data_IF_996550997851
#
_entry.id   IF_996550997851
#
_cell.length_a   1.000
_cell.length_b   1.000
_cell.length_c   1.000
_cell.angle_alpha   90.00
_cell.angle_beta   90.00
_cell.angle_gamma   90.00
#
_symmetry.space_group_name_H-M   'P 1'
#
loop_
_entity.id
_entity.type
_entity.pdbx_description
1 polymer ?
#
# COMPACT_ATOMS: atom_id res chain seq x y z
N UNK A 1 -22.28 -20.41 -1.28
CA UNK A 1 -22.31 -21.13 -0.48
C UNK A 1 -20.44 -21.72 0.82
N UNK A 2 -20.08 -20.74 1.49
CA UNK A 2 -18.75 -20.87 2.22
C UNK A 2 -19.37 -20.25 3.93
N UNK A 3 -20.69 -19.61 3.99
CA UNK A 3 -20.48 -19.29 5.35
C UNK A 3 -20.88 -19.83 6.55
N UNK A 4 -21.25 -21.27 6.39
CA UNK A 4 -21.37 -21.87 7.33
C UNK A 4 -20.35 -22.59 8.49
N UNK A 5 -19.54 -22.89 7.85
CA UNK A 5 -18.17 -23.69 8.05
C UNK A 5 -17.64 -22.61 9.00
N UNK A 6 -17.65 -21.15 9.58
CA UNK A 6 -16.49 -20.26 10.68
C UNK A 6 -17.59 -19.87 11.55
N UNK A 7 -19.14 -20.77 11.50
CA UNK A 7 -19.53 -20.87 13.10
C UNK A 7 -19.43 -21.83 13.48
N UNK A 8 -19.05 -22.81 13.11
CA UNK A 8 -18.93 -24.52 13.99
C UNK A 8 -17.61 -24.28 14.34
N UNK A 9 -17.03 -23.88 14.26
CA UNK A 9 -15.07 -23.51 14.54
C UNK A 9 -15.18 -23.02 16.19
N UNK A 10 -16.03 -21.88 15.81
CA UNK A 10 -16.20 -21.02 17.16
C UNK A 10 -17.16 -21.64 18.38
N UNK A 11 -18.07 -22.76 17.63
CA UNK A 11 -18.77 -23.75 18.76
C UNK A 11 -17.96 -24.39 19.33
N UNK A 12 -17.05 -25.36 18.56
CA UNK A 12 -16.39 -25.86 19.47
C UNK A 12 -15.11 -25.10 20.15
N UNK A 13 -14.51 -24.42 19.99
CA UNK A 13 -13.61 -23.69 20.68
C UNK A 13 -14.28 -23.17 22.40
N UNK A 14 -15.61 -22.96 22.11
CA UNK A 14 -16.51 -22.64 23.42
C UNK A 14 -16.84 -23.12 24.47
N UNK A 15 -17.05 -24.53 23.69
CA UNK A 15 -17.36 -26.21 24.89
C UNK A 15 -15.98 -26.49 25.07
N UNK A 16 -14.86 -26.07 24.78
CA UNK A 16 -13.67 -26.95 25.66
C UNK A 16 -13.05 -25.61 26.19
N UNK A 17 -13.50 -24.53 26.51
CA UNK A 17 -13.18 -23.90 27.43
C UNK A 17 -14.15 -23.73 28.47
N UNK A 18 -15.14 -24.27 28.62
CA UNK A 18 -16.29 -25.22 30.04
C UNK A 18 -15.62 -25.97 30.34
N UNK A 19 -15.51 -27.13 30.05
CA UNK A 19 -15.24 -28.75 30.46
C UNK A 19 -13.63 -28.11 31.55
N UNK A 20 -13.40 -27.32 31.41
CA UNK A 20 -11.98 -27.12 32.07
C UNK A 20 -11.41 -26.21 33.19
N UNK A 21 -12.84 -25.62 33.49
CA UNK A 21 -12.35 -24.58 34.58
C UNK A 21 -13.54 -24.79 35.66
N UNK A 22 -14.17 -26.31 35.67
CA UNK A 22 -14.70 -26.94 36.70
C UNK A 22 -13.87 -27.64 37.36
N UNK A 23 -12.72 -27.63 37.58
CA UNK A 23 -11.31 -29.09 38.09
C UNK A 23 -10.31 -28.36 38.58
N UNK A 24 -10.58 -27.41 39.44
CA UNK A 24 -9.27 -27.31 40.15
C UNK A 24 -9.49 -26.14 41.32
N UNK A 25 -8.93 -26.50 42.58
CA UNK A 25 -8.68 -25.60 43.74
C UNK A 25 -7.87 -24.46 43.27
N UNK A 26 -8.46 -23.55 43.97
CA UNK A 26 -7.62 -22.26 44.48
C UNK A 26 -5.87 -22.07 44.11
N UNK A 27 -5.84 -21.05 43.69
CA UNK A 27 -4.58 -20.42 42.72
C UNK A 27 -3.94 -19.90 41.77
N UNK A 28 -4.43 -18.33 41.50
CA UNK A 28 -3.68 -17.54 40.36
C UNK A 28 -4.47 -17.85 38.78
N UNK A 29 -5.41 -17.84 38.89
CA UNK A 29 -6.22 -17.60 37.36
C UNK A 29 -6.05 -16.54 37.04
N UNK A 30 -5.92 -15.27 37.74
CA UNK A 30 -5.42 -13.43 37.08
C UNK A 30 -4.23 -13.91 36.47
N UNK A 31 -3.03 -14.34 37.33
CA UNK A 31 -1.99 -14.29 36.60
C UNK A 31 -1.40 -14.91 34.90
N UNK A 32 -2.42 -16.07 34.38
CA UNK A 32 -2.39 -16.92 33.15
C UNK A 32 -3.07 -16.11 32.48
N UNK A 33 -4.45 -15.47 32.77
CA UNK A 33 -5.43 -14.45 31.81
C UNK A 33 -4.05 -13.13 31.49
N UNK A 34 -3.64 -12.63 32.46
CA UNK A 34 -2.58 -11.42 32.26
C UNK A 34 -1.20 -11.90 31.27
N UNK A 35 -0.94 -12.91 31.58
CA UNK A 35 0.78 -13.94 30.82
C UNK A 35 -0.02 -14.29 29.28
N UNK A 36 -1.75 -14.84 29.21
CA UNK A 36 -1.89 -15.33 27.79
C UNK A 36 -2.10 -14.24 27.56
N UNK A 37 -2.75 -12.93 27.44
CA UNK A 37 -2.97 -11.25 26.97
C UNK A 37 -1.82 -10.40 27.00
N UNK A 38 -0.58 -11.06 27.97
CA UNK A 38 0.55 -10.29 27.53
C UNK A 38 1.44 -11.05 26.65
N UNK A 39 1.21 -12.00 26.49
CA UNK A 39 2.10 -13.03 25.18
C UNK A 39 0.94 -13.00 23.89
N UNK A 40 -0.43 -12.34 23.75
CA UNK A 40 -0.77 -12.00 22.52
C UNK A 40 -0.52 -10.77 21.98
N UNK A 41 0.20 -9.96 23.08
CA UNK A 41 0.37 -8.60 23.15
C UNK A 41 1.48 -8.41 22.82
N UNK A 42 2.54 -9.53 22.87
CA UNK A 42 4.04 -9.61 22.50
C UNK A 42 4.33 -10.14 21.40
N UNK A 43 3.07 -11.04 20.59
CA UNK A 43 3.51 -11.38 19.40
C UNK A 43 3.26 -10.32 18.01
N UNK A 44 4.36 -9.65 17.69
CA UNK A 44 4.47 -9.08 16.78
C UNK A 44 3.26 -8.34 16.28
N UNK A 45 3.88 -6.66 16.19
CA UNK A 45 2.67 -6.28 15.59
C UNK A 45 2.77 -6.53 14.05
N UNK A 46 1.63 -7.30 14.18
CA UNK A 46 0.78 -7.84 12.71
C UNK A 46 0.50 -6.25 11.85
N UNK A 47 1.39 -5.63 11.00
CA UNK A 47 0.82 -4.33 10.15
C UNK A 47 -0.27 -4.67 9.23
N UNK A 48 -1.02 -4.00 9.95
CA UNK A 48 -2.57 -4.61 9.24
C UNK A 48 -2.64 -4.38 8.02
N UNK A 49 -2.97 -5.34 6.70
CA UNK A 49 -3.06 -5.68 5.96
C UNK A 49 -2.98 -4.50 4.59
N UNK A 50 -3.65 -3.34 5.00
CA UNK A 50 -3.79 -2.34 3.87
C UNK A 50 -2.72 -0.61 4.50
N UNK A 51 -2.34 -0.81 5.57
CA UNK A 51 -1.80 0.34 6.39
C UNK A 51 -0.95 0.02 6.64
N UNK A 52 -0.22 -0.88 6.51
CA UNK A 52 1.04 -1.42 7.55
C UNK A 52 2.74 -0.74 6.50
N UNK A 53 2.30 0.29 5.72
CA UNK A 53 3.23 1.06 5.27
C UNK A 53 3.24 2.58 5.70
N UNK A 54 2.40 2.93 6.60
CA UNK A 54 2.50 4.70 7.01
C UNK A 54 3.26 4.41 8.06
N UNK A 55 3.83 5.65 8.75
CA UNK A 55 4.12 5.73 10.08
C UNK A 55 2.87 5.51 10.87
N UNK A 56 3.50 4.77 11.87
CA UNK A 56 2.42 4.37 13.48
C UNK A 56 1.12 5.65 13.12
N UNK A 57 1.70 6.54 13.65
CA UNK A 57 0.89 7.62 13.99
C UNK A 57 -0.27 8.29 12.67
N UNK A 58 -0.21 7.95 11.94
CA UNK A 58 -1.04 7.74 10.49
C UNK A 58 -1.75 7.06 10.44
N UNK A 59 -1.25 5.70 10.78
CA UNK A 59 -2.11 4.25 10.54
C UNK A 59 -3.42 4.71 11.75
N UNK A 60 -2.95 5.02 12.93
CA UNK A 60 -3.95 4.70 13.42
C UNK A 60 -5.30 6.22 13.25
N UNK A 61 -4.70 7.45 12.64
CA UNK A 61 -5.67 8.47 12.01
C UNK A 61 -6.45 7.72 11.19
N UNK A 62 -5.93 6.99 9.97
CA UNK A 62 -6.59 6.44 8.51
C UNK A 62 -7.46 5.67 9.47
N UNK A 63 -7.08 4.39 10.19
CA UNK A 63 -7.81 3.45 10.60
C UNK A 63 -8.99 3.74 11.54
N UNK A 64 -8.34 4.63 13.13
CA UNK A 64 -9.20 5.29 13.79
C UNK A 64 -10.54 5.97 13.08
N UNK A 65 -9.80 6.88 11.92
CA UNK A 65 -11.26 7.88 11.61
C UNK A 65 -11.69 7.32 10.16
N UNK A 66 -11.55 6.04 9.87
CA UNK A 66 -12.57 5.22 8.99
C UNK A 66 -13.32 4.24 9.93
N UNK A 67 -12.74 3.58 11.18
CA UNK A 67 -13.83 3.20 12.47
C UNK A 67 -14.70 4.05 12.59
N UNK A 68 -14.23 5.33 13.18
CA UNK A 68 -15.39 6.22 13.82
C UNK A 68 -16.44 6.74 13.15
N UNK A 69 -16.01 7.27 11.58
CA UNK A 69 -16.80 7.51 10.63
C UNK A 69 -17.48 5.81 10.18
N UNK A 70 -17.49 4.42 10.11
CA UNK A 70 -18.28 3.81 10.20
C UNK A 70 -19.14 3.54 11.58
N UNK A 71 -18.59 3.50 12.65
CA UNK A 71 -19.38 3.90 13.79
C UNK A 71 -20.80 5.02 14.06
N UNK A 72 -20.50 5.84 13.62
CA UNK A 72 -20.95 7.35 13.46
C UNK A 72 -21.86 6.72 12.39
N UNK A 73 -22.26 6.12 11.31
CA UNK A 73 -22.67 6.17 10.23
C UNK A 73 -24.03 4.97 10.86
N UNK A 74 -22.92 3.89 11.82
CA UNK A 74 -23.77 3.08 12.76
C UNK A 74 -24.71 3.51 13.82
N UNK A 75 -24.74 4.15 14.52
CA UNK A 75 -24.90 4.98 15.44
C UNK A 75 -26.19 5.63 14.92
N UNK A 76 -26.12 6.45 13.60
CA UNK A 76 -27.30 7.49 13.34
C UNK A 76 -27.95 6.92 12.53
N UNK A 77 -27.36 5.98 12.20
CA UNK A 77 -28.77 4.74 11.49
C UNK A 77 -29.61 4.50 12.72
N UNK A 78 -29.45 3.51 13.91
CA UNK A 78 -30.38 2.73 14.64
C UNK A 78 -31.25 4.09 15.31
N UNK A 79 -30.79 5.73 15.44
CA UNK A 79 -31.19 6.13 16.41
C UNK A 79 -32.97 6.53 15.37
N UNK A 80 -32.17 6.90 14.00
CA UNK A 80 -33.24 7.34 12.81
C UNK A 80 -33.93 6.37 12.55
N UNK A 81 -33.97 5.18 12.54
CA UNK A 81 -35.05 4.24 12.25
C UNK A 81 -36.30 4.16 13.13
N UNK A 82 -36.43 4.94 14.23
CA UNK A 82 -37.60 4.78 15.07
C UNK A 82 -38.65 5.58 14.82
N UNK A 83 -38.04 7.00 13.82
CA UNK A 83 -39.00 8.08 13.84
C UNK A 83 -39.49 8.25 12.52
N UNK A 84 -39.13 7.95 11.28
CA UNK A 84 -40.16 8.23 9.87
C UNK A 84 -40.58 7.00 9.11
N UNK A 85 -41.41 5.89 9.03
CA UNK A 85 -41.52 5.09 7.95
C UNK A 85 -41.66 5.46 6.88
N UNK A 86 -42.03 6.53 6.29
CA UNK A 86 -42.22 6.94 4.85
C UNK A 86 -41.15 7.25 4.12
N UNK A 87 -40.20 7.47 4.68
CA UNK A 87 -38.81 7.89 3.99
C UNK A 87 -37.92 6.59 3.95
N UNK A 88 -38.31 5.89 4.66
CA UNK A 88 -37.13 4.82 5.09
C UNK A 88 -35.98 4.02 4.40
N UNK A 89 -36.42 4.26 3.05
CA UNK A 89 -35.90 2.96 2.05
C UNK A 89 -35.07 3.83 1.28
N UNK A 90 -35.29 5.17 1.36
CA UNK A 90 -34.34 6.27 0.70
C UNK A 90 -33.25 6.79 1.84
N UNK A 91 -33.17 6.77 3.03
CA UNK A 91 -32.19 7.24 3.78
C UNK A 91 -31.20 6.05 4.10
N UNK A 92 -31.79 4.78 4.12
CA UNK A 92 -31.29 3.44 4.25
C UNK A 92 -30.52 3.26 3.20
N UNK A 93 -30.76 3.59 1.78
CA UNK A 93 -30.13 3.51 0.78
C UNK A 93 -28.84 4.39 0.65
N UNK A 94 -28.93 5.49 1.21
CA UNK A 94 -28.06 6.50 1.25
C UNK A 94 -26.97 6.57 2.04
N UNK A 95 -27.38 6.22 3.25
CA UNK A 95 -26.55 5.78 4.72
C UNK A 95 -25.38 4.83 4.51
N UNK A 96 -26.31 4.08 3.78
CA UNK A 96 -25.64 2.30 2.87
C UNK A 96 -24.71 2.44 2.06
N UNK A 97 -24.84 3.99 1.34
CA UNK A 97 -23.83 4.50 0.27
C UNK A 97 -22.74 4.98 0.81
N UNK A 98 -22.99 5.59 1.70
CA UNK A 98 -22.09 7.02 2.51
C UNK A 98 -21.07 5.70 3.49
N UNK A 99 -21.78 4.87 4.03
CA UNK A 99 -20.79 3.47 4.56
C UNK A 99 -19.75 2.73 4.06
N UNK A 100 -20.50 2.40 2.76
CA UNK A 100 -19.25 1.59 1.78
C UNK A 100 -18.62 2.90 1.10
N UNK A 101 -18.97 3.92 0.66
CA UNK A 101 -17.68 4.89 -0.11
C UNK A 101 -16.63 5.42 0.78
N UNK A 102 -16.99 5.55 2.59
CA UNK A 102 -16.31 5.79 3.92
C UNK A 102 -14.93 4.30 3.65
N UNK A 103 -15.48 3.30 3.30
CA UNK A 103 -14.54 2.42 3.42
C UNK A 103 -13.45 2.72 2.15
N UNK A 104 -14.47 2.69 1.07
CA UNK A 104 -13.84 2.49 -0.66
C UNK A 104 -12.78 3.43 -0.70
N UNK A 105 -13.34 4.76 -0.28
CA UNK A 105 -12.26 6.21 -0.71
C UNK A 105 -10.84 5.77 -0.17
N UNK A 106 -10.57 5.31 1.21
CA UNK A 106 -9.03 5.73 1.26
C UNK A 106 -8.54 4.27 0.55
N UNK A 107 -9.34 3.38 0.05
CA UNK A 107 -8.61 2.41 -0.36
C UNK A 107 -7.99 2.54 -1.94
N UNK A 108 -9.47 3.90 -2.36
CA UNK A 108 -9.17 3.49 -3.65
C UNK A 108 -7.72 4.80 -3.88
N UNK A 109 -8.20 6.02 -2.73
CA UNK A 109 -6.55 7.02 -2.28
C UNK A 109 -5.06 5.99 -2.79
N UNK A 110 -4.99 5.19 -2.09
CA UNK A 110 -3.91 4.44 -1.89
C UNK A 110 -3.73 3.99 -2.61
N UNK A 111 -4.26 2.96 -3.85
CA UNK A 111 -4.05 2.65 -5.14
C UNK A 111 -3.70 3.68 -5.88
N UNK A 112 -4.50 5.27 -6.06
CA UNK A 112 -3.97 6.28 -7.11
C UNK A 112 -2.68 6.56 -6.84
N UNK A 113 -2.22 6.91 -5.47
CA UNK A 113 -0.79 7.23 -4.91
C UNK A 113 0.12 5.98 -5.16
N UNK A 114 -0.46 4.65 -5.82
CA UNK A 114 0.93 3.72 -6.46
C UNK A 114 0.78 4.29 -7.71
N UNK A 115 -0.29 5.08 -8.76
CA UNK A 115 -0.51 5.34 -9.96
C UNK A 115 -1.15 3.98 -10.37
N UNK A 116 -2.34 3.95 -9.89
CA UNK A 116 -3.35 2.89 -10.77
C UNK A 116 -4.32 3.50 -11.49
N UNK A 117 -4.23 3.83 -12.82
CA UNK A 117 -5.01 4.46 -13.62
C UNK A 117 -6.67 4.26 -13.35
N UNK A 118 -7.26 3.26 -13.13
CA UNK A 118 -8.01 2.91 -12.67
C UNK A 118 -8.65 3.33 -11.38
N UNK A 119 -7.94 3.21 -10.18
CA UNK A 119 -8.11 3.76 -8.70
C UNK A 119 -8.64 5.53 -9.31
N UNK A 120 -7.94 6.12 -10.26
CA UNK A 120 -8.02 7.59 -9.51
C UNK A 120 -9.53 7.49 -10.56
N UNK A 121 -10.25 7.40 -11.51
CA UNK A 121 -11.44 7.12 -11.62
C UNK A 121 -12.73 6.67 -10.86
N UNK A 122 -12.39 6.16 -10.06
CA UNK A 122 -13.00 5.55 -8.80
C UNK A 122 -12.97 6.16 -7.53
N UNK A 123 -11.33 6.60 -7.52
CA UNK A 123 -11.69 8.17 -6.49
C UNK A 123 -12.37 9.41 -6.71
N UNK A 124 -12.24 9.44 -7.98
CA UNK A 124 -12.85 10.41 -8.40
C UNK A 124 -14.38 10.42 -8.64
N UNK A 125 -14.86 9.29 -8.76
CA UNK A 125 -16.53 8.64 -8.75
C UNK A 125 -17.15 9.35 -7.94
N UNK A 126 -16.17 8.62 -6.46
CA UNK A 126 -16.64 7.48 -5.15
C UNK A 126 -16.26 9.34 -4.46
N UNK A 127 -15.26 10.49 -4.58
CA UNK A 127 -15.38 11.56 -4.16
C UNK A 127 -16.47 12.22 -4.57
N UNK A 128 -16.94 12.00 -5.63
CA UNK A 128 -18.43 12.77 -6.40
C UNK A 128 -19.61 12.38 -5.47
N UNK A 129 -19.83 11.26 -5.30
CA UNK A 129 -20.79 10.66 -4.85
C UNK A 129 -20.95 10.37 -3.84
N UNK A 130 -19.86 10.74 -2.60
CA UNK A 130 -19.94 10.71 -1.37
C UNK A 130 -20.54 12.17 -1.01
N UNK A 131 -20.05 13.31 -1.76
CA UNK A 131 -20.55 14.57 -1.80
C UNK A 131 -22.25 14.61 -2.00
N UNK A 132 -22.50 14.69 -3.02
CA UNK A 132 -23.54 14.68 -3.54
C UNK A 132 -24.20 13.79 -2.27
N UNK A 133 -24.37 12.52 -2.07
CA UNK A 133 -25.08 11.85 -1.07
C UNK A 133 -25.44 12.62 0.22
N UNK A 134 -23.83 12.93 0.95
CA UNK A 134 -23.69 13.71 2.17
C UNK A 134 -24.70 14.53 1.75
N UNK A 135 -24.87 15.45 0.59
CA UNK A 135 -25.86 16.87 0.91
C UNK A 135 -26.99 16.42 0.50
N UNK A 136 -27.42 15.75 0.08
CA UNK A 136 -28.73 14.63 0.01
C UNK A 136 -29.46 14.44 1.46
N UNK A 137 -28.42 14.25 2.22
CA UNK A 137 -28.34 13.74 3.08
C UNK A 137 -29.03 15.09 4.80
N UNK A 138 -27.89 15.46 4.05
CA UNK A 138 -27.60 17.06 5.07
C UNK A 138 -28.82 17.59 5.03
N UNK A 139 -29.00 18.05 3.42
CA UNK A 139 -30.38 19.59 3.11
C UNK A 139 -31.35 19.14 2.61
N UNK A 140 -31.30 17.99 2.21
CA UNK A 140 -32.79 16.85 1.08
C UNK A 140 -33.00 17.03 0.10
N UNK A 141 -33.33 16.17 -0.80
CA UNK A 141 -33.17 16.21 -2.17
C UNK A 141 -34.92 16.12 -2.31
N UNK A 142 -35.09 15.62 -3.83
CA UNK A 142 -36.48 15.19 -4.16
C UNK A 142 -37.05 14.05 -3.71
N UNK A 143 -36.65 13.04 -3.21
CA UNK A 143 -36.69 11.57 -2.88
C UNK A 143 -36.46 12.16 -1.40
N UNK A 144 -35.43 12.69 -0.73
CA UNK A 144 -35.33 12.18 0.81
C UNK A 144 -35.77 14.04 1.40
N UNK A 145 -36.46 13.99 2.12
CA UNK A 145 -36.54 15.29 3.23
C UNK A 145 -34.69 15.70 4.07
N UNK A 146 -34.25 16.53 4.61
CA UNK A 146 -33.38 16.81 5.36
C UNK A 146 -33.51 16.17 6.57
N UNK A 147 -32.30 15.52 7.29
CA UNK A 147 -32.05 14.52 7.86
C UNK A 147 -32.78 15.63 9.22
N UNK A 148 -33.34 15.00 10.22
CA UNK A 148 -33.05 15.92 11.75
C UNK A 148 -32.59 15.35 12.85
N UNK A 149 -33.29 15.80 13.75
CA UNK A 149 -33.04 15.14 14.95
C UNK A 149 -31.43 14.74 15.40
N UNK A 150 -31.39 13.62 16.08
CA UNK A 150 -29.80 13.36 16.61
C UNK A 150 -29.19 13.15 15.68
N UNK A 151 -29.85 12.31 14.27
CA UNK A 151 -29.02 12.04 12.65
C UNK A 151 -28.27 13.60 12.66
N UNK A 152 -28.44 14.54 12.31
CA UNK A 152 -28.11 15.34 12.15
C UNK A 152 -26.93 15.76 12.81
N UNK A 153 -26.48 15.68 14.07
CA UNK A 153 -25.72 16.34 14.72
C UNK A 153 -24.84 14.85 14.04
N UNK A 154 -24.76 13.62 13.70
CA UNK A 154 -24.38 12.93 13.16
C UNK A 154 -23.28 12.99 11.97
N UNK A 155 -24.58 13.17 11.07
CA UNK A 155 -24.26 14.02 9.57
C UNK A 155 -23.10 15.27 9.73
N UNK A 156 -23.40 16.20 10.68
CA UNK A 156 -22.11 17.14 10.91
C UNK A 156 -21.02 16.79 11.48
N UNK A 157 -20.60 15.60 11.92
CA UNK A 157 -19.41 15.22 12.57
C UNK A 157 -18.83 14.45 11.00
N UNK A 158 -19.83 13.96 10.60
CA UNK A 158 -19.33 13.31 8.90
C UNK A 158 -18.34 14.31 8.11
N UNK A 159 -19.22 14.97 7.44
CA UNK A 159 -19.31 16.48 7.09
C UNK A 159 -18.00 17.09 7.43
N UNK A 160 -17.97 17.38 8.97
CA UNK A 160 -16.37 18.03 9.12
C UNK A 160 -15.37 16.90 9.25
N UNK A 161 -15.34 15.76 9.26
CA UNK A 161 -14.27 14.70 9.06
C UNK A 161 -14.05 14.81 7.54
N UNK A 162 -15.44 15.15 6.45
CA UNK A 162 -14.95 15.00 5.14
C UNK A 162 -14.48 16.25 4.98
N UNK A 163 -14.61 17.33 5.28
CA UNK A 163 -14.38 18.93 4.75
C UNK A 163 -12.47 19.18 5.60
N UNK A 164 -11.85 17.63 6.54
CA UNK A 164 -10.34 17.70 6.25
C UNK A 164 -9.75 16.59 5.18
N UNK A 165 -10.23 15.69 5.30
CA UNK A 165 -9.99 14.83 3.88
C UNK A 165 -9.97 14.49 2.65
N UNK A 166 -10.92 15.83 1.99
CA UNK A 166 -11.22 16.80 1.06
C UNK A 166 -10.20 16.95 0.13
N UNK A 167 -9.65 18.16 0.93
CA UNK A 167 -7.96 18.64 0.38
C UNK A 167 -7.03 17.39 -0.38
N UNK A 168 -7.29 16.35 0.96
CA UNK A 168 -6.51 15.49 0.50
C UNK A 168 -6.22 14.33 -0.86
N UNK A 169 -7.69 14.37 -0.81
CA UNK A 169 -8.38 13.34 -2.00
C UNK A 169 -7.90 14.32 -3.38
N UNK A 170 -8.16 15.96 -3.24
CA UNK A 170 -8.20 16.54 -4.58
C UNK A 170 -6.63 16.76 -4.66
N UNK A 171 -5.59 16.92 -3.81
CA UNK A 171 -4.44 16.73 -3.83
C UNK A 171 -3.72 15.45 -4.99
N UNK A 172 -4.10 14.33 -4.14
CA UNK A 172 -3.75 13.02 -5.17
C UNK A 172 -4.39 12.98 -6.59
N UNK A 173 -5.61 13.29 -6.41
CA UNK A 173 -6.66 13.85 -8.05
C UNK A 173 -5.45 14.76 -9.13
N UNK A 174 -4.99 16.12 -8.54
CA UNK A 174 -4.08 17.15 -9.26
C UNK A 174 -2.98 16.45 -9.31
N UNK A 175 -2.08 15.47 -8.60
CA UNK A 175 -0.94 14.80 -8.91
C UNK A 175 -1.35 13.40 -9.91
N UNK A 176 -2.53 13.04 -10.49
CA UNK A 176 -2.88 11.93 -11.18
C UNK A 176 -1.52 11.70 -12.31
N UNK A 177 -1.16 12.60 -13.28
CA UNK A 177 0.03 12.57 -14.07
C UNK A 177 1.10 12.45 -14.03
N UNK A 178 1.90 12.94 -12.67
CA UNK A 178 2.80 12.50 -12.04
C UNK A 178 3.11 11.20 -11.54
N UNK A 179 1.89 11.05 -10.40
CA UNK A 179 2.01 9.66 -9.91
C UNK A 179 1.89 8.37 -10.86
N UNK A 180 0.90 8.62 -12.36
CA UNK A 180 0.76 7.61 -12.99
C UNK A 180 2.34 7.21 -14.00
N UNK A 181 3.11 8.52 -14.21
CA UNK A 181 4.31 8.70 -14.80
C UNK A 181 5.38 7.73 -13.80
N UNK A 182 5.34 8.33 -12.45
CA UNK A 182 6.72 7.64 -11.52
C UNK A 182 6.20 5.84 -11.45
N UNK A 183 4.88 5.80 -11.59
CA UNK A 183 4.63 4.29 -11.44
C UNK A 183 5.04 3.37 -12.60
N UNK A 184 5.09 3.82 -13.89
CA UNK A 184 5.48 3.81 -15.42
C UNK A 184 7.05 3.09 -15.14
N UNK A 185 7.43 4.36 -14.35
CA UNK A 185 8.90 4.64 -14.50
C UNK A 185 9.65 2.99 -13.45
N UNK A 186 9.08 3.30 -12.38
CA UNK A 186 9.38 2.29 -11.73
C UNK A 186 9.31 0.63 -11.99
N UNK A 187 8.35 0.37 -12.88
CA UNK A 187 7.66 -0.85 -13.58
C UNK A 187 8.83 -1.09 -14.76
N UNK A 188 9.85 0.11 -14.78
CA UNK A 188 10.30 -0.23 -16.26
C UNK A 188 12.16 -0.57 -15.73
N UNK A 189 11.93 0.32 -14.50
CA UNK A 189 13.16 0.20 -13.49
C UNK A 189 13.15 -1.41 -13.08
N UNK A 190 11.97 -2.39 -12.54
CA UNK A 190 12.35 -3.21 -12.24
C UNK A 190 12.12 -4.08 -13.50
N UNK A 191 12.06 -4.10 -14.64
CA UNK A 191 11.96 -4.90 -15.88
C UNK A 191 13.31 -5.06 -16.20
N UNK A 192 14.13 -4.03 -16.16
CA UNK A 192 15.42 -3.55 -17.02
C UNK A 192 16.31 -4.24 -15.67
N UNK A 193 15.99 -4.32 -14.25
CA UNK A 193 16.74 -4.30 -13.39
C UNK A 193 16.80 -6.11 -13.52
N UNK A 194 15.55 -6.85 -13.41
CA UNK A 194 15.73 -8.44 -14.33
C UNK A 194 16.11 -8.55 -15.34
N UNK A 195 16.73 -7.88 -16.19
CA UNK A 195 17.35 -8.43 -17.37
C UNK A 195 19.51 -7.73 -16.91
N UNK A 196 19.51 -6.60 -16.71
CA UNK A 196 20.15 -6.56 -16.14
C UNK A 196 20.96 -7.56 -14.87
N UNK A 197 20.25 -8.08 -14.20
CA UNK A 197 20.90 -9.06 -13.03
C UNK A 197 20.92 -10.32 -14.19
N UNK A 198 20.07 -10.58 -15.04
CA UNK A 198 21.00 -12.08 -15.75
C UNK A 198 21.91 -11.60 -16.61
N UNK A 199 21.88 -11.02 -17.25
CA UNK A 199 23.17 -10.72 -17.77
C UNK A 199 24.37 -10.20 -17.11
N UNK A 200 24.13 -9.80 -15.88
CA UNK A 200 25.45 -9.59 -15.04
C UNK A 200 25.49 -10.96 -14.61
N UNK A 201 24.77 -11.88 -14.32
CA UNK A 201 25.15 -13.01 -13.96
C UNK A 201 25.84 -13.90 -14.85
N UNK A 202 25.59 -13.50 -16.13
CA UNK A 202 25.82 -14.61 -17.38
C UNK A 202 27.31 -14.02 -17.12
N UNK A 203 27.98 -12.46 -17.52
CA UNK A 203 28.78 -12.03 -17.37
C UNK A 203 29.90 -12.65 -16.06
N UNK A 204 29.82 -12.55 -15.00
CA UNK A 204 30.30 -13.27 -14.35
C UNK A 204 30.63 -14.51 -14.23
N UNK A 205 30.21 -15.73 -14.44
CA UNK A 205 30.16 -16.34 -14.96
C UNK A 205 31.13 -17.05 -15.79
N UNK A 206 30.95 -16.32 -17.25
CA UNK A 206 31.74 -15.95 -18.53
C UNK A 206 33.12 -15.39 -17.74
N UNK A 207 33.39 -14.61 -17.03
CA UNK A 207 35.16 -14.03 -16.82
C UNK A 207 35.38 -15.32 -16.06
N UNK A 208 34.84 -15.97 -14.95
CA UNK A 208 35.19 -17.39 -14.20
C UNK A 208 35.73 -18.07 -14.90
N UNK A 209 34.63 -18.89 -16.30
CA UNK A 209 35.16 -19.75 -16.82
C UNK A 209 36.65 -19.31 -17.58
N UNK A 210 36.53 -17.90 -18.15
CA UNK A 210 38.23 -17.43 -19.03
C UNK A 210 39.21 -17.18 -18.04
N UNK A 211 38.63 -17.48 -16.91
CA UNK A 211 39.81 -17.07 -15.97
C UNK A 211 40.59 -15.52 -15.80
N UNK A 212 39.47 -14.84 -16.31
CA UNK A 212 39.46 -13.66 -15.96
C UNK A 212 40.05 -12.94 -14.79
N UNK A 213 40.87 -11.65 -14.37
CA UNK A 213 41.18 -11.40 -13.24
C UNK A 213 40.11 -11.37 -11.99
N UNK A 214 40.83 -11.44 -11.04
CA UNK A 214 39.67 -11.76 -9.21
C UNK A 214 39.23 -10.37 -9.39
N UNK A 215 39.91 -9.00 -9.83
CA UNK A 215 39.23 -8.04 -10.02
C UNK A 215 37.85 -7.73 -11.34
N UNK A 216 38.38 -8.46 -12.08
CA UNK A 216 36.94 -8.42 -12.66
C UNK A 216 36.11 -9.22 -12.69
N UNK A 217 36.06 -10.45 -11.74
CA UNK A 217 35.49 -10.87 -11.24
C UNK A 217 34.49 -10.12 -10.19
N UNK A 218 35.05 -9.78 -9.33
CA UNK A 218 34.50 -8.59 -8.38
C UNK A 218 33.36 -7.18 -9.45
N UNK A 219 33.68 -6.90 -9.94
CA UNK A 219 33.16 -5.79 -10.89
C UNK A 219 32.18 -6.67 -11.44
N UNK A 220 31.66 -7.76 -11.75
CA UNK A 220 30.92 -8.31 -12.73
C UNK A 220 30.10 -8.90 -11.46
N UNK A 221 30.32 -9.26 -10.33
CA UNK A 221 29.41 -9.81 -9.11
C UNK A 221 28.83 -8.49 -8.26
N UNK A 222 29.52 -6.64 -8.50
CA UNK A 222 28.95 -6.03 -7.88
C UNK A 222 27.85 -5.31 -9.18
N UNK A 223 28.40 -5.64 -10.33
CA UNK A 223 26.91 -5.29 -11.24
C UNK A 223 25.84 -6.09 -10.82
N UNK A 224 26.06 -7.36 -10.52
CA UNK A 224 24.60 -8.00 -9.92
C UNK A 224 24.43 -7.92 -8.37
N UNK A 225 25.44 -7.02 -7.65
CA UNK A 225 24.49 -6.64 -6.70
C UNK A 225 23.81 -5.50 -6.86
N UNK A 226 24.28 -4.28 -7.79
CA UNK A 226 23.60 -3.09 -7.77
C UNK A 226 22.07 -3.58 -8.65
N UNK A 227 21.92 -4.61 -10.31
CA UNK A 227 21.03 -4.88 -10.24
C UNK A 227 19.85 -5.14 -9.50
N UNK A 228 20.30 -6.00 -8.34
CA UNK A 228 18.51 -5.98 -6.89
C UNK A 228 18.71 -5.08 -6.59
N UNK A 229 19.78 -4.00 -5.95
CA UNK A 229 19.36 -2.77 -5.10
C UNK A 229 18.79 -1.64 -6.11
N UNK A 230 19.07 -1.37 -7.62
CA UNK A 230 17.81 -0.43 -7.96
C UNK A 230 16.99 -0.62 -7.67
N UNK A 231 16.20 -1.84 -8.18
CA UNK A 231 14.45 -1.93 -7.78
C UNK A 231 14.16 -1.64 -6.91
N UNK A 232 14.67 -1.87 -5.99
CA UNK A 232 14.52 -1.79 -4.11
C UNK A 232 14.13 -0.66 -3.71
N UNK A 233 15.38 0.25 -4.49
CA UNK A 233 15.12 1.71 -4.24
C UNK A 233 14.40 2.60 -5.07
N UNK A 234 14.21 2.06 -6.20
CA UNK A 234 12.93 2.49 -6.48
C UNK A 234 11.81 1.91 -6.35
N UNK A 235 11.62 1.02 -5.63
CA UNK A 235 10.38 0.26 -5.47
C UNK A 235 9.95 1.67 -4.17
N UNK A 236 10.99 1.82 -3.05
CA UNK A 236 10.93 2.69 -1.85
C UNK A 236 10.10 4.21 -2.11
N UNK A 237 10.34 4.67 -3.51
CA UNK A 237 9.59 5.75 -3.97
C UNK A 237 8.15 5.75 -4.15
N UNK A 238 7.97 4.59 -4.64
CA UNK A 238 6.31 4.28 -4.57
C UNK A 238 5.63 4.08 -3.25
N UNK A 239 6.65 3.51 -2.14
CA UNK A 239 5.61 3.06 -1.06
C UNK A 239 6.00 4.08 -0.14
N UNK A 240 6.97 4.90 0.02
CA UNK A 240 7.00 6.16 1.44
C UNK A 240 6.20 7.00 1.36
N UNK A 241 5.77 7.29 2.46
CA UNK A 241 4.89 8.92 2.60
C UNK A 241 5.57 10.02 1.81
N UNK A 242 6.63 9.59 2.47
CA UNK A 242 7.28 11.13 1.36
C UNK A 242 8.08 11.12 0.48
N UNK A 243 8.72 11.31 -0.85
CA UNK A 243 10.05 11.08 -1.43
C UNK A 243 11.01 11.28 -0.43
N UNK A 244 11.95 10.37 0.07
CA UNK A 244 12.56 10.78 1.13
C UNK A 244 14.20 11.25 -0.48
N UNK A 245 14.76 12.24 -0.07
CA UNK A 245 15.92 12.43 -1.35
C UNK A 245 17.21 12.08 -1.09
N UNK A 246 17.80 11.22 0.27
CA UNK A 246 18.87 10.10 -0.01
C UNK A 246 18.00 8.79 -0.57
N UNK A 247 17.16 8.16 -0.90
CA UNK A 247 16.82 7.31 -1.70
C UNK A 247 16.65 7.70 -3.22
N UNK A 248 16.20 8.54 -3.72
CA UNK A 248 16.80 9.18 -4.80
C UNK A 248 18.35 9.23 -4.85
N UNK A 249 18.94 10.04 -3.88
CA UNK A 249 20.44 10.11 -4.35
C UNK A 249 21.22 8.87 -4.46
N UNK A 250 20.63 7.53 -3.82
CA UNK A 250 21.36 6.27 -3.59
C UNK A 250 20.93 6.00 -5.28
N UNK A 251 19.98 5.86 -5.32
CA UNK A 251 19.25 5.47 -7.11
C UNK A 251 20.31 6.02 -8.07
N UNK A 252 20.91 7.19 -8.06
CA UNK A 252 21.61 8.18 -8.97
C UNK A 252 22.66 7.57 -8.81
N UNK A 253 23.74 7.73 -7.29
CA UNK A 253 24.60 6.97 -6.98
C UNK A 253 24.51 5.64 -7.81
N UNK A 254 23.74 4.50 -7.48
CA UNK A 254 23.79 3.57 -8.00
C UNK A 254 23.99 3.21 -9.20
N UNK A 255 23.43 4.03 -10.36
CA UNK A 255 22.86 3.78 -11.48
C UNK A 255 24.37 4.72 -12.32
N UNK A 256 24.71 5.37 -11.51
CA UNK A 256 26.13 5.67 -11.85
C UNK A 256 27.27 4.75 -11.90
N UNK A 257 27.34 3.98 -10.56
CA UNK A 257 28.43 3.18 -10.16
C UNK A 257 27.99 2.15 -11.05
N UNK A 258 26.55 1.49 -11.56
CA UNK A 258 26.76 0.50 -12.73
C UNK A 258 27.37 1.06 -13.57
N UNK A 259 27.01 1.97 -14.34
CA UNK A 259 27.56 2.71 -15.42
C UNK A 259 29.18 2.50 -15.40
N UNK A 260 29.73 3.29 -14.37
CA UNK A 260 31.03 3.10 -14.21
C UNK A 260 31.82 1.58 -14.39
N UNK A 261 31.08 0.96 -13.40
CA UNK A 261 31.61 -0.32 -13.60
C UNK A 261 31.69 -1.55 -14.79
N UNK A 262 30.46 -0.98 -15.54
CA UNK A 262 30.38 -1.84 -17.21
C UNK A 262 31.72 -1.10 -17.63
N UNK A 263 31.71 0.47 -18.01
CA UNK A 263 33.13 1.12 -18.38
C UNK A 263 34.23 0.92 -18.27
N UNK A 264 34.66 0.06 -17.38
CA UNK A 264 35.86 -0.05 -16.51
C UNK A 264 35.76 -1.93 -16.94
N UNK A 265 35.18 -2.46 -17.33
CA UNK A 265 35.01 -4.34 -17.59
C UNK A 265 35.40 -3.70 -19.28
N UNK A 266 34.60 -2.91 -20.11
CA UNK A 266 34.88 -2.76 -20.98
C UNK A 266 36.31 -2.60 -21.64
N UNK A 267 37.14 -1.59 -20.97
CA UNK A 267 38.21 -1.13 -20.84
C UNK A 267 39.00 -1.81 -20.40
N UNK A 268 39.06 -3.26 -19.72
CA UNK A 268 39.64 -4.21 -19.41
C UNK A 268 39.97 -5.54 -20.60
N UNK A 269 40.65 -6.04 -19.77
CA UNK A 269 40.83 -7.42 -20.15
C UNK A 269 39.59 -8.34 -20.55
N UNK A 270 38.75 -7.89 -19.80
CA UNK A 270 36.64 -8.75 -19.81
C UNK A 270 36.60 -8.65 -21.83
N UNK A 271 36.96 -7.51 -22.39
CA UNK A 271 36.55 -7.23 -23.50
C UNK A 271 37.57 -7.67 -24.81
N UNK A 272 38.63 -8.59 -23.79
CA UNK A 272 39.34 -9.29 -25.17
C UNK A 272 38.76 -10.79 -25.68
N UNK A 273 37.74 -11.13 -24.97
CA UNK A 273 37.06 -12.83 -25.33
C UNK A 273 35.58 -12.21 -25.80
N UNK A 274 35.80 -12.62 -27.35
CA UNK A 274 34.27 -11.71 -27.60
C UNK A 274 33.24 -11.90 -26.79
N UNK A 275 32.62 -13.29 -26.43
CA UNK A 275 31.67 -13.98 -25.71
C UNK A 275 31.63 -12.93 -24.64
N UNK A 276 32.54 -13.08 -23.84
CA UNK A 276 32.05 -11.54 -22.57
C UNK A 276 31.96 -10.34 -23.11
N UNK A 277 32.78 -9.80 -24.37
CA UNK A 277 32.36 -8.57 -25.09
C UNK A 277 30.80 -8.23 -25.82
N UNK A 278 30.25 -9.50 -26.40
CA UNK A 278 28.64 -9.39 -26.65
C UNK A 278 28.12 -9.17 -24.89
N UNK A 279 27.72 -9.71 -23.95
CA UNK A 279 27.65 -9.65 -23.18
C UNK A 279 27.96 -8.88 -22.28
N UNK A 280 29.29 -7.48 -22.30
CA UNK A 280 29.31 -6.33 -22.03
C UNK A 280 28.35 -5.67 -22.70
N UNK A 281 28.14 -5.68 -24.24
CA UNK A 281 27.53 -4.71 -25.15
C UNK A 281 25.98 -4.84 -24.52
N UNK A 282 25.24 -6.08 -24.18
CA UNK A 282 23.78 -6.26 -23.78
C UNK A 282 23.68 -5.32 -22.38
N UNK A 283 24.65 -5.68 -21.41
CA UNK A 283 24.80 -4.97 -20.04
C UNK A 283 24.81 -3.76 -20.74
N UNK A 284 25.45 -3.03 -20.96
CA UNK A 284 25.85 -1.71 -21.44
C UNK A 284 24.36 -0.95 -22.40
N UNK A 285 23.93 -1.51 -22.98
CA UNK A 285 22.45 -1.54 -23.57
C UNK A 285 21.09 -1.26 -22.43
N UNK A 286 21.04 -2.02 -21.43
CA UNK A 286 20.25 -2.06 -20.62
C UNK A 286 20.84 -1.04 -19.85
N UNK A 287 21.47 -0.97 -19.49
CA UNK A 287 22.16 0.21 -18.76
C UNK A 287 21.65 1.43 -19.35
N UNK A 288 21.73 1.58 -20.44
CA UNK A 288 21.68 2.90 -21.29
C UNK A 288 19.87 3.45 -20.75
N UNK A 289 19.30 2.42 -21.39
CA UNK A 289 17.62 2.32 -20.76
C UNK A 289 17.53 2.89 -19.34
N UNK A 290 18.18 2.09 -18.52
CA UNK A 290 18.23 2.36 -17.08
C UNK A 290 18.35 3.49 -16.88
N UNK A 291 19.79 4.48 -17.56
CA UNK A 291 20.16 5.84 -16.96
C UNK A 291 18.60 6.64 -17.10
N UNK A 292 18.15 6.28 -18.41
CA UNK A 292 17.04 7.24 -18.94
C UNK A 292 15.80 7.57 -17.87
N UNK A 293 15.79 5.78 -17.71
CA UNK A 293 13.98 6.25 -17.22
C UNK A 293 14.26 6.39 -15.49
N UNK A 294 16.32 6.00 -14.74
CA UNK A 294 15.98 6.82 -13.18
C UNK A 294 16.06 8.61 -13.70
N UNK A 295 16.43 9.16 -14.28
CA UNK A 295 16.58 10.08 -15.01
C UNK A 295 15.23 11.19 -14.69
N UNK A 296 14.07 10.35 -15.35
CA UNK A 296 12.95 10.74 -15.32
C UNK A 296 11.95 10.24 -14.42
N UNK A 297 12.10 9.85 -13.19
CA UNK A 297 11.77 9.44 -11.64
C UNK A 297 11.62 11.03 -11.28
#
# INVERSE_FOLDING_TARGET
>A
MNMAITMNGLKGLAGRMTDKVTGSKGGDHTTLIMQTVRKMASKESSKVPLVGHLPVDKQYLYTGGTLIVSLLLAAGFTIYSSVQLDNRSGYEARSGELKVLSQRLPLTAQQSVLGNVEAFKKLSAGKATFETTLTALTEGDDEVPATGGAARETLGAISAQWQKSQPEVAQILSQQKNLIAMSKNVKRINALSLDLLTVSEQLSARLLETGASAREVSRANQLVMLSQRLPKNANLLLTSDLIDPAVVQQLEQDTTLFRDTVQALMEGSASQNEDSMLILEDVGANMGDMVEVVGAV
#
